data_IF_442069820093
#
_entry.id   IF_442069820093
#
_cell.length_a   1.000
_cell.length_b   1.000
_cell.length_c   1.000
_cell.angle_alpha   90.00
_cell.angle_beta   90.00
_cell.angle_gamma   90.00
#
_symmetry.space_group_name_H-M   'P 1'
#
loop_
_entity.id
_entity.type
_entity.pdbx_description
1 polymer ?
#
# COMPACT_ATOMS: atom_id res chain seq x y z
N UNK A 1 3.95 -16.48 -36.88
CA UNK A 1 3.86 -16.57 -35.30
C UNK A 1 5.10 -16.37 -34.55
N UNK A 2 5.26 -14.80 -33.84
CA UNK A 2 6.44 -13.80 -33.69
C UNK A 2 7.52 -14.80 -32.81
N UNK A 3 8.30 -15.21 -33.41
CA UNK A 3 9.69 -16.07 -32.58
C UNK A 3 9.92 -15.10 -31.83
N UNK A 4 9.90 -15.31 -30.54
CA UNK A 4 10.67 -14.55 -29.47
C UNK A 4 11.86 -14.99 -28.60
N UNK A 5 13.12 -15.02 -28.86
CA UNK A 5 14.19 -15.88 -28.62
C UNK A 5 14.41 -15.16 -27.29
N UNK A 6 14.04 -14.30 -26.81
CA UNK A 6 13.96 -13.83 -25.10
C UNK A 6 12.66 -13.13 -25.25
N UNK A 7 12.37 -13.80 -23.52
CA UNK A 7 11.08 -13.15 -23.12
C UNK A 7 9.97 -13.80 -23.08
N UNK A 8 8.83 -13.65 -22.34
CA UNK A 8 7.48 -14.52 -22.18
C UNK A 8 6.73 -13.61 -23.36
N UNK A 9 5.27 -14.40 -24.40
CA UNK A 9 4.50 -13.13 -24.43
C UNK A 9 3.54 -12.69 -23.92
N UNK A 10 3.43 -11.01 -23.90
CA UNK A 10 2.40 -10.40 -23.27
C UNK A 10 0.91 -10.89 -23.48
N UNK A 11 0.10 -11.10 -22.66
CA UNK A 11 -1.09 -11.50 -22.48
C UNK A 11 -1.26 -13.36 -22.52
N UNK A 12 -0.27 -13.79 -22.33
CA UNK A 12 0.26 -15.46 -22.28
C UNK A 12 -0.13 -15.60 -20.59
N UNK A 13 -1.07 -16.74 -20.23
CA UNK A 13 -1.36 -16.67 -18.71
C UNK A 13 -0.21 -17.30 -17.99
N UNK A 14 0.21 -17.87 -18.39
CA UNK A 14 1.74 -18.07 -18.03
C UNK A 14 2.61 -17.32 -17.62
N UNK A 15 3.13 -16.56 -18.36
CA UNK A 15 3.86 -15.07 -18.35
C UNK A 15 4.42 -14.88 -16.86
N UNK A 16 3.14 -14.26 -16.27
CA UNK A 16 3.12 -13.75 -14.98
C UNK A 16 3.81 -14.93 -13.46
N UNK A 17 3.38 -16.11 -13.85
CA UNK A 17 3.66 -17.29 -13.28
C UNK A 17 5.40 -17.52 -13.75
N UNK A 18 5.88 -17.64 -14.35
CA UNK A 18 7.36 -17.94 -15.08
C UNK A 18 8.26 -16.75 -14.90
N UNK A 19 7.79 -15.49 -15.01
CA UNK A 19 8.35 -14.19 -14.37
C UNK A 19 8.71 -14.19 -12.80
N UNK A 20 7.93 -14.35 -11.90
CA UNK A 20 8.06 -14.89 -10.61
C UNK A 20 8.82 -15.83 -10.15
N UNK A 21 8.77 -17.46 -10.68
CA UNK A 21 10.05 -18.14 -10.80
C UNK A 21 11.31 -17.81 -10.92
N UNK A 22 11.56 -17.10 -12.46
CA UNK A 22 12.55 -16.10 -13.17
C UNK A 22 13.18 -15.51 -11.79
N UNK A 23 12.54 -14.80 -11.25
CA UNK A 23 13.18 -13.94 -10.01
C UNK A 23 13.09 -14.10 -9.08
N UNK A 24 12.84 -15.54 -8.72
CA UNK A 24 12.59 -15.71 -7.15
C UNK A 24 13.52 -15.76 -6.44
N UNK A 25 14.78 -16.11 -6.66
CA UNK A 25 15.74 -15.95 -5.64
C UNK A 25 16.52 -14.78 -5.75
N UNK A 26 15.97 -13.39 -5.83
CA UNK A 26 16.08 -12.43 -5.51
C UNK A 26 15.21 -11.91 -4.61
N UNK A 27 16.14 -12.19 -3.16
CA UNK A 27 15.48 -12.06 -1.81
C UNK A 27 16.35 -11.61 -1.12
N UNK A 28 15.75 -10.79 0.21
CA UNK A 28 16.49 -9.90 1.01
C UNK A 28 17.34 -11.03 1.48
N UNK A 29 19.18 -10.41 1.99
CA UNK A 29 19.85 -10.90 2.30
C UNK A 29 19.72 -10.42 4.01
N UNK A 30 19.66 -9.30 4.19
CA UNK A 30 19.52 -9.10 5.76
C UNK A 30 18.55 -8.89 6.59
N UNK A 31 17.88 -9.26 7.66
CA UNK A 31 17.22 -9.28 8.70
C UNK A 31 16.79 -7.71 8.47
N UNK A 32 17.61 -6.54 8.50
CA UNK A 32 16.89 -5.25 8.24
C UNK A 32 15.94 -5.23 7.44
N UNK A 33 15.96 -6.07 6.41
CA UNK A 33 15.97 -5.20 5.08
C UNK A 33 14.41 -6.15 4.28
N UNK A 34 14.20 -6.13 3.30
CA UNK A 34 12.71 -6.64 2.92
C UNK A 34 13.04 -6.20 1.35
N UNK A 35 12.67 -7.25 0.58
CA UNK A 35 12.38 -7.27 -1.31
C UNK A 35 11.23 -7.56 -1.29
N UNK A 36 10.42 -6.65 -1.69
CA UNK A 36 9.11 -6.57 -2.41
C UNK A 36 9.10 -7.02 -3.54
N UNK A 37 8.63 -7.72 -4.04
CA UNK A 37 8.20 -7.88 -6.01
C UNK A 37 6.79 -8.28 -5.82
N UNK A 38 6.32 -7.39 -7.17
CA UNK A 38 4.97 -7.20 -7.71
C UNK A 38 5.38 -6.94 -9.59
N UNK A 39 5.35 -8.19 -10.27
CA UNK A 39 5.34 -8.21 -11.54
C UNK A 39 7.10 -7.30 -11.51
N UNK A 40 7.27 -7.02 -12.30
CA UNK A 40 8.95 -5.70 -12.80
C UNK A 40 8.78 -4.89 -11.67
N UNK A 41 7.59 -4.60 -10.88
CA UNK A 41 7.86 -3.87 -9.63
C UNK A 41 9.09 -4.43 -8.54
N UNK A 42 10.12 -3.90 -8.53
CA UNK A 42 10.89 -4.32 -6.82
C UNK A 42 11.06 -3.40 -6.18
N UNK A 43 10.88 -3.39 -4.78
CA UNK A 43 11.06 -2.72 -3.62
C UNK A 43 12.02 -3.30 -2.91
N UNK A 44 13.14 -2.42 -2.83
CA UNK A 44 13.62 -2.54 -1.25
C UNK A 44 13.44 -1.94 -0.17
N UNK A 45 12.91 -2.19 1.20
CA UNK A 45 13.02 -1.29 2.28
C UNK A 45 14.11 -2.09 3.11
N UNK A 46 15.19 -0.65 3.54
CA UNK A 46 15.83 -1.12 4.39
C UNK A 46 15.61 -0.28 6.59
N UNK A 47 15.81 -0.71 7.12
CA UNK A 47 15.90 0.21 7.96
C UNK A 47 17.31 0.83 8.32
N UNK A 48 17.45 1.79 8.68
CA UNK A 48 18.58 2.58 8.32
C UNK A 48 18.99 3.09 10.15
N UNK A 49 19.88 2.31 10.62
CA UNK A 49 20.13 2.69 12.02
C UNK A 49 20.91 4.49 12.17
N UNK A 50 20.90 4.60 13.50
CA UNK A 50 21.81 6.11 13.64
C UNK A 50 23.27 5.06 13.46
N UNK A 51 24.01 4.10 14.66
CA UNK A 51 25.12 4.07 14.80
C UNK A 51 25.43 3.24 13.68
N UNK A 52 24.78 1.90 12.70
CA UNK A 52 25.34 1.25 11.82
C UNK A 52 25.20 2.09 10.37
N UNK A 53 24.13 2.63 10.15
CA UNK A 53 24.38 3.97 8.94
C UNK A 53 23.54 2.57 8.48
N UNK A 54 23.55 3.23 6.79
CA UNK A 54 23.22 2.52 5.58
C UNK A 54 23.23 1.07 4.28
N UNK A 55 24.96 1.04 5.54
CA UNK A 55 25.46 -0.37 5.19
C UNK A 55 24.78 -1.76 4.45
N UNK A 56 23.44 -2.32 5.64
CA UNK A 56 22.99 -3.60 4.87
C UNK A 56 22.04 -2.87 4.09
N UNK A 57 21.56 -1.39 3.92
CA UNK A 57 20.51 -1.32 2.84
C UNK A 57 21.35 -1.25 1.63
N UNK A 58 22.88 -0.51 1.54
CA UNK A 58 23.56 -0.84 0.63
C UNK A 58 23.87 -1.75 0.08
N UNK A 59 24.08 -2.89 0.84
CA UNK A 59 24.77 -4.17 0.13
C UNK A 59 23.46 -4.66 -0.69
N UNK A 60 22.14 -4.96 0.05
CA UNK A 60 21.04 -5.31 -0.52
C UNK A 60 20.97 -4.79 -1.97
N UNK A 61 20.95 -3.27 -1.72
CA UNK A 61 20.63 -2.65 -3.42
C UNK A 61 22.00 -3.55 -4.48
N UNK A 62 23.13 -3.77 -4.15
CA UNK A 62 23.69 -3.97 -4.61
C UNK A 62 23.72 -5.51 -4.87
N UNK A 63 23.50 -6.26 -3.97
CA UNK A 63 22.83 -7.91 -4.09
C UNK A 63 21.64 -7.92 -5.30
N UNK A 64 20.56 -6.97 -5.06
CA UNK A 64 19.30 -6.96 -6.08
C UNK A 64 20.45 -6.66 -7.44
N UNK A 65 20.79 -5.68 -8.00
CA UNK A 65 21.45 -5.06 -9.28
C UNK A 65 22.32 -5.90 -9.28
N UNK A 66 23.21 -7.31 -8.81
CA UNK A 66 23.98 -8.29 -9.22
C UNK A 66 23.20 -9.59 -9.15
N UNK A 67 21.86 -10.08 -8.72
CA UNK A 67 20.94 -10.72 -9.17
C UNK A 67 20.13 -10.52 -10.23
N UNK A 68 19.96 -9.29 -10.63
CA UNK A 68 19.03 -8.48 -11.86
C UNK A 68 20.26 -9.13 -12.88
N UNK A 69 21.44 -8.84 -12.83
CA UNK A 69 23.19 -8.68 -14.21
C UNK A 69 22.87 -10.44 -14.40
N UNK A 70 22.90 -11.37 -13.50
CA UNK A 70 22.68 -12.64 -13.33
C UNK A 70 21.39 -13.35 -13.71
N UNK A 71 20.88 -12.78 -14.20
CA UNK A 71 19.07 -12.79 -14.55
C UNK A 71 19.40 -12.28 -15.57
N UNK A 72 20.48 -11.65 -16.59
CA UNK A 72 19.98 -10.84 -17.43
C UNK A 72 18.78 -9.55 -17.84
N UNK A 73 18.76 -9.19 -16.48
CA UNK A 73 17.54 -7.97 -16.24
C UNK A 73 18.40 -6.86 -16.25
N UNK A 74 17.98 -5.59 -16.68
CA UNK A 74 18.28 -4.44 -16.61
C UNK A 74 17.53 -3.31 -15.85
N UNK A 75 18.31 -3.31 -14.41
CA UNK A 75 17.64 -2.27 -13.86
C UNK A 75 17.67 -0.46 -14.29
N UNK A 76 16.04 -0.75 -14.74
CA UNK A 76 15.93 0.88 -15.09
C UNK A 76 16.25 2.20 -13.85
N UNK A 77 17.53 2.54 -13.88
CA UNK A 77 17.53 3.39 -12.80
C UNK A 77 16.83 5.29 -12.92
N UNK A 78 16.21 5.64 -13.87
CA UNK A 78 15.59 6.28 -14.43
C UNK A 78 13.83 6.50 -13.71
N UNK A 79 13.67 4.63 -13.71
CA UNK A 79 12.61 5.13 -13.43
C UNK A 79 12.44 4.45 -11.48
N UNK A 80 13.65 4.25 -11.17
CA UNK A 80 13.85 3.57 -9.87
C UNK A 80 13.70 4.94 -9.14
N UNK A 81 13.26 5.11 -7.65
CA UNK A 81 13.37 6.35 -6.87
C UNK A 81 13.77 5.64 -5.64
N UNK A 82 14.18 6.73 -4.94
CA UNK A 82 14.56 6.51 -3.51
C UNK A 82 13.28 7.21 -2.53
N UNK A 83 13.18 6.84 -1.71
CA UNK A 83 12.34 7.41 -1.04
C UNK A 83 12.87 7.51 0.43
N UNK A 84 13.24 8.10 1.11
CA UNK A 84 13.90 8.35 2.96
C UNK A 84 13.11 8.88 3.78
N UNK A 85 12.36 7.93 4.75
CA UNK A 85 11.33 8.68 5.48
C UNK A 85 12.22 8.11 7.35
N UNK A 86 13.00 9.54 7.46
CA UNK A 86 13.58 9.96 9.00
C UNK A 86 12.65 10.55 9.68
N UNK A 87 12.05 10.39 11.02
CA UNK A 87 11.58 10.97 12.00
C UNK A 87 12.56 11.53 13.28
N UNK A 88 13.85 11.45 13.04
CA UNK A 88 14.52 11.75 14.52
C UNK A 88 14.74 13.96 13.89
N UNK A 89 14.82 14.01 15.14
CA UNK A 89 15.41 15.24 15.25
C UNK A 89 16.01 15.80 14.93
N UNK A 90 17.65 15.08 14.54
CA UNK A 90 18.60 15.09 13.59
C UNK A 90 19.07 14.32 12.62
N UNK A 91 18.22 14.69 11.48
CA UNK A 91 18.39 14.30 10.43
C UNK A 91 19.47 13.50 10.10
N UNK A 92 19.26 12.03 9.57
CA UNK A 92 20.87 11.55 9.31
C UNK A 92 21.45 11.79 7.96
N UNK A 93 22.35 12.37 7.18
CA UNK A 93 22.80 12.84 6.11
C UNK A 93 23.04 11.08 5.23
N UNK A 94 21.94 10.41 4.97
CA UNK A 94 21.82 9.70 3.89
C UNK A 94 22.41 9.53 2.59
N UNK A 95 23.67 9.46 1.94
CA UNK A 95 24.46 9.55 1.17
C UNK A 95 23.41 9.08 -0.24
N UNK A 96 23.61 9.84 -1.55
CA UNK A 96 23.09 9.58 -2.66
C UNK A 96 22.99 8.13 -2.82
N UNK A 97 22.26 7.41 -3.41
CA UNK A 97 22.26 5.79 -4.06
C UNK A 97 22.41 6.28 -5.04
N UNK A 98 23.59 5.18 -5.72
CA UNK A 98 24.30 4.88 -6.52
C UNK A 98 23.80 3.17 -7.61
N UNK A 99 23.30 3.51 -8.77
CA UNK A 99 23.08 1.45 -9.24
C UNK A 99 24.07 2.09 -10.54
N UNK A 100 24.90 1.00 -10.90
CA UNK A 100 25.57 1.23 -11.90
C UNK A 100 26.46 2.15 -12.66
N UNK A 101 26.82 2.88 -11.44
CA UNK A 101 27.43 4.61 -11.00
C UNK A 101 26.47 5.87 -11.39
N UNK A 102 25.20 5.05 -11.60
CA UNK A 102 24.26 6.48 -11.90
C UNK A 102 23.39 6.44 -10.47
N UNK A 103 23.31 8.20 -10.03
CA UNK A 103 22.60 8.68 -9.40
C UNK A 103 21.33 8.17 -9.45
N UNK A 104 20.46 7.58 -8.33
CA UNK A 104 19.22 7.59 -8.15
C UNK A 104 18.46 8.38 -8.01
N UNK A 105 17.03 8.87 -8.00
CA UNK A 105 16.36 10.72 -7.58
C UNK A 105 15.67 9.97 -6.57
N UNK A 106 15.99 10.56 -5.21
CA UNK A 106 15.52 11.26 -4.38
C UNK A 106 14.30 11.63 -4.20
N UNK A 107 13.29 11.53 -3.73
CA UNK A 107 11.98 11.95 -4.12
C UNK A 107 11.47 12.33 -2.61
N UNK A 108 10.07 12.84 -2.43
CA UNK A 108 9.61 12.91 -0.98
C UNK A 108 8.13 12.67 -1.03
N UNK A 109 7.65 11.89 -2.46
CA UNK A 109 6.74 11.37 -3.19
C UNK A 109 6.67 10.34 -3.57
N UNK A 110 6.30 8.98 -3.97
CA UNK A 110 6.53 8.08 -4.26
C UNK A 110 5.25 6.87 -4.48
N UNK A 111 4.43 6.91 -6.08
CA UNK A 111 3.98 6.21 -6.46
C UNK A 111 3.87 4.46 -6.57
N UNK A 112 3.49 4.09 -5.27
CA UNK A 112 3.74 2.41 -4.96
C UNK A 112 2.50 2.00 -5.09
N UNK A 113 2.07 0.63 -6.29
CA UNK A 113 0.99 -0.07 -6.19
C UNK A 113 -0.10 0.91 -6.52
N UNK A 114 -0.21 1.90 -6.99
CA UNK A 114 -1.27 3.03 -7.18
C UNK A 114 -1.89 3.62 -5.60
N UNK A 115 -1.07 3.60 -4.56
CA UNK A 115 -0.95 5.04 -3.50
C UNK A 115 0.30 5.61 -3.44
N UNK A 116 -0.43 6.94 -2.80
CA UNK A 116 0.97 7.74 -3.21
C UNK A 116 1.67 7.84 -1.51
N UNK A 117 3.00 7.22 -1.05
CA UNK A 117 4.00 7.16 -0.39
C UNK A 117 4.54 8.78 0.30
N UNK A 118 4.50 9.21 0.96
CA UNK A 118 5.18 10.61 1.09
C UNK A 118 5.98 10.28 2.52
N UNK A 119 7.31 10.75 2.42
CA UNK A 119 8.40 10.97 3.43
C UNK A 119 8.40 11.39 4.90
N UNK A 120 7.16 11.71 5.02
CA UNK A 120 6.80 11.95 6.11
C UNK A 120 5.61 10.94 6.78
N UNK A 121 4.91 10.18 5.56
CA UNK A 121 4.18 9.44 5.46
C UNK A 121 2.62 9.91 6.55
N UNK A 122 2.54 10.98 5.56
CA UNK A 122 1.04 11.78 5.65
C UNK A 122 0.19 11.13 4.18
N UNK A 123 -0.68 10.99 4.50
CA UNK A 123 -1.68 10.57 3.29
C UNK A 123 -2.61 11.62 2.66
N UNK A 124 -2.14 13.03 2.60
CA UNK A 124 -3.28 13.92 1.96
C UNK A 124 -2.60 13.91 0.75
N UNK A 125 -1.80 14.06 -0.25
CA UNK A 125 -1.03 13.58 -1.43
C UNK A 125 -2.50 12.13 -2.41
N UNK A 126 -2.33 11.39 -1.22
CA UNK A 126 -2.93 9.76 -1.87
C UNK A 126 -4.67 10.21 -1.60
N UNK A 127 -5.06 10.94 -0.54
CA UNK A 127 -6.33 11.30 -0.14
C UNK A 127 -7.02 12.38 -1.51
N UNK A 128 -5.85 13.21 -1.94
CA UNK A 128 -6.88 14.36 -2.64
C UNK A 128 -7.01 13.62 -4.26
N UNK A 129 -5.35 12.46 -4.64
CA UNK A 129 -5.81 11.81 -5.46
C UNK A 129 -6.79 11.00 -5.94
N UNK A 130 -7.17 10.10 -4.71
CA UNK A 130 -8.53 9.70 -4.95
C UNK A 130 -10.04 10.36 -4.96
N UNK A 131 -9.80 12.14 -4.53
CA UNK A 131 -11.14 12.63 -4.35
C UNK A 131 -11.17 13.16 -5.37
N UNK A 132 -9.76 13.31 -6.09
CA UNK A 132 -10.10 13.83 -7.64
C UNK A 132 -10.64 12.95 -8.53
N UNK A 133 -10.16 11.56 -8.59
CA UNK A 133 -10.50 10.78 -9.77
C UNK A 133 -11.95 10.58 -9.17
N UNK A 134 -12.54 9.87 -7.61
CA UNK A 134 -14.16 10.03 -7.61
C UNK A 134 -14.79 11.09 -7.93
N UNK A 135 -14.25 12.38 -7.91
CA UNK A 135 -15.21 13.65 -8.60
C UNK A 135 -15.59 13.37 -10.01
N UNK A 136 -14.42 12.91 -10.86
CA UNK A 136 -14.34 13.03 -12.23
C UNK A 136 -15.82 11.71 -12.70
N UNK A 137 -15.88 11.22 -11.96
CA UNK A 137 -17.07 9.68 -11.68
C UNK A 137 -18.07 10.30 -11.25
N UNK A 138 -18.20 11.52 -10.40
CA UNK A 138 -19.35 11.74 -10.46
C UNK A 138 -20.17 12.54 -11.04
N UNK A 139 -19.24 12.94 -11.80
CA UNK A 139 -19.76 13.79 -12.84
C UNK A 139 -20.76 12.91 -14.12
N UNK A 140 -20.13 11.92 -13.91
CA UNK A 140 -20.96 10.36 -14.94
C UNK A 140 -22.11 10.21 -14.23
N UNK A 141 -22.03 9.91 -12.93
CA UNK A 141 -22.91 9.60 -11.58
C UNK A 141 -24.60 10.79 -12.15
N UNK A 142 -24.36 11.87 -12.31
CA UNK A 142 -25.05 13.05 -11.98
C UNK A 142 -25.44 12.96 -13.94
N UNK A 143 -24.76 12.44 -14.94
CA UNK A 143 -25.40 12.17 -15.98
C UNK A 143 -25.93 11.03 -16.04
N UNK A 144 -26.13 9.72 -15.62
CA UNK A 144 -27.09 9.07 -15.37
C UNK A 144 -28.28 9.34 -14.70
N UNK A 145 -27.93 9.75 -13.37
CA UNK A 145 -29.59 10.33 -12.97
C UNK A 145 -30.18 11.30 -13.65
N UNK A 146 -29.57 12.15 -14.57
CA UNK A 146 -30.18 13.34 -15.26
C UNK A 146 -31.19 12.47 -16.55
N UNK A 147 -30.27 11.28 -17.07
CA UNK A 147 -31.03 10.55 -17.81
C UNK A 147 -31.99 9.24 -17.42
N UNK A 148 -32.46 9.61 -16.64
CA UNK A 148 -33.80 8.79 -15.18
C UNK A 148 -33.24 7.29 -15.11
N UNK A 149 -32.24 6.78 -15.30
CA UNK A 149 -32.13 5.47 -15.07
C UNK A 149 -32.19 5.32 -13.31
N UNK A 150 -32.70 3.85 -13.50
CA UNK A 150 -33.15 3.37 -12.00
C UNK A 150 -32.39 3.03 -11.08
N UNK A 151 -32.62 3.67 -9.50
CA UNK A 151 -31.55 3.80 -8.49
C UNK A 151 -30.85 2.66 -8.86
N UNK A 152 -31.03 1.63 -8.66
CA UNK A 152 -30.42 0.54 -9.04
C UNK A 152 -29.44 0.42 -9.47
N UNK A 153 -29.26 1.11 -10.71
CA UNK A 153 -28.28 0.94 -11.70
C UNK A 153 -27.25 2.50 -11.38
N UNK A 154 -27.75 3.54 -10.42
CA UNK A 154 -26.79 4.54 -10.09
C UNK A 154 -26.12 3.77 -9.04
N UNK A 155 -26.77 3.00 -8.01
CA UNK A 155 -25.97 2.27 -7.05
C UNK A 155 -25.06 1.31 -7.49
N UNK A 156 -25.31 0.75 -8.30
CA UNK A 156 -24.40 -0.65 -9.08
C UNK A 156 -22.98 0.82 -9.84
N UNK A 157 -23.59 1.22 -10.43
CA UNK A 157 -22.16 2.47 -10.70
C UNK A 157 -21.56 3.40 -9.82
N UNK A 158 -22.22 3.53 -8.63
CA UNK A 158 -21.32 3.87 -7.44
C UNK A 158 -20.25 3.19 -6.84
N UNK A 159 -21.09 1.79 -6.46
CA UNK A 159 -20.01 0.61 -6.05
C UNK A 159 -18.91 0.45 -7.24
N UNK A 160 -19.34 0.44 -8.54
CA UNK A 160 -18.44 -0.14 -9.64
C UNK A 160 -17.12 0.81 -9.78
N UNK A 161 -18.06 1.90 -9.47
CA UNK A 161 -17.00 3.56 -10.41
C UNK A 161 -16.36 3.80 -9.17
N UNK A 162 -17.21 4.43 -8.13
CA UNK A 162 -16.81 5.35 -7.18
C UNK A 162 -16.11 4.25 -6.14
N UNK A 163 -17.34 3.91 -5.33
CA UNK A 163 -16.74 3.30 -3.84
C UNK A 163 -15.42 2.29 -4.29
N UNK A 164 -15.28 1.72 -5.62
CA UNK A 164 -14.00 1.24 -5.67
C UNK A 164 -12.67 1.63 -5.73
N UNK A 165 -13.04 2.99 -6.03
CA UNK A 165 -11.48 4.05 -6.26
C UNK A 165 -11.09 4.23 -4.69
N UNK A 166 -12.48 4.76 -3.90
CA UNK A 166 -11.82 5.26 -2.63
C UNK A 166 -11.64 4.67 -1.71
N UNK A 167 -12.01 2.98 -1.30
CA UNK A 167 -11.65 1.99 -0.99
C UNK A 167 -10.47 0.99 -1.39
N UNK A 168 -9.65 1.43 -2.66
CA UNK A 168 -8.77 0.77 -3.21
C UNK A 168 -7.49 1.33 -2.07
N UNK A 169 -6.77 -0.20 -1.17
CA UNK A 169 -6.05 0.36 -0.54
C UNK A 169 -6.62 0.82 1.10
N UNK A 170 -7.40 0.70 0.64
CA UNK A 170 -8.26 1.81 2.17
C UNK A 170 -7.48 1.08 3.67
N UNK A 171 -7.61 -0.14 3.56
CA UNK A 171 -7.11 -0.56 5.20
C UNK A 171 -5.61 0.16 5.36
N UNK A 172 -4.49 0.76 4.73
CA UNK A 172 -3.65 1.20 4.78
C UNK A 172 -3.09 2.66 4.88
N UNK A 173 -4.05 3.23 4.40
CA UNK A 173 -3.71 4.49 4.65
C UNK A 173 -5.22 5.42 5.41
N UNK A 174 -6.48 5.02 5.42
CA UNK A 174 -7.69 5.95 6.22
C UNK A 174 -7.52 6.00 7.57
N UNK A 175 -7.40 4.54 8.62
CA UNK A 175 -6.62 4.98 9.73
C UNK A 175 -6.05 6.12 10.30
N UNK A 176 -5.37 6.44 9.86
CA UNK A 176 -4.03 7.81 9.53
C UNK A 176 -4.67 8.91 9.14
N UNK A 177 -5.22 9.17 8.13
CA UNK A 177 -5.78 10.62 7.15
C UNK A 177 -6.17 11.30 8.88
N UNK A 178 -5.86 12.25 8.05
CA UNK A 178 -6.51 13.81 9.07
C UNK A 178 -7.99 14.01 9.11
N UNK A 179 -8.47 14.80 9.82
CA UNK A 179 -9.50 14.98 10.12
C UNK A 179 -10.14 15.94 8.50
N UNK A 180 -9.02 16.46 7.64
CA UNK A 180 -9.43 17.59 6.36
C UNK A 180 -9.71 16.00 5.59
N UNK A 181 -8.54 15.08 5.68
CA UNK A 181 -8.80 14.65 4.42
C UNK A 181 -9.92 13.53 4.59
N UNK A 182 -10.28 13.11 5.63
CA UNK A 182 -11.46 12.33 5.99
C UNK A 182 -13.04 13.18 5.82
N UNK A 183 -13.05 14.67 5.59
CA UNK A 183 -13.95 15.21 5.26
C UNK A 183 -13.97 15.55 3.99
N UNK A 184 -12.74 15.93 3.08
CA UNK A 184 -13.03 15.57 1.82
C UNK A 184 -13.29 14.01 0.89
N UNK A 185 -13.31 12.93 1.48
CA UNK A 185 -13.37 11.82 1.16
C UNK A 185 -15.06 11.82 1.68
N UNK A 186 -15.80 12.20 3.19
CA UNK A 186 -16.94 12.25 3.00
C UNK A 186 -17.98 13.04 2.27
N UNK A 187 -17.48 14.11 1.80
CA UNK A 187 -18.29 14.66 0.59
C UNK A 187 -18.35 14.06 -0.39
N UNK A 188 -17.71 12.87 -0.79
CA UNK A 188 -17.54 12.29 -1.68
C UNK A 188 -18.49 11.76 -1.91
N UNK A 189 -18.48 10.86 -1.10
CA UNK A 189 -19.81 9.86 -0.72
C UNK A 189 -21.40 10.45 -0.47
N UNK A 190 -21.07 11.87 0.29
CA UNK A 190 -22.70 12.47 0.65
C UNK A 190 -23.00 12.84 -1.03
N UNK A 191 -22.07 13.21 -1.34
CA UNK A 191 -23.06 13.96 -2.94
C UNK A 191 -23.16 12.50 -3.89
N UNK A 192 -22.43 11.51 -3.65
CA UNK A 192 -23.28 10.12 -4.77
C UNK A 192 -24.29 10.03 -4.06
N UNK A 193 -24.26 9.94 -2.24
CA UNK A 193 -25.73 9.70 -1.89
C UNK A 193 -27.09 10.20 -1.99
N UNK A 194 -26.76 11.87 -2.19
CA UNK A 194 -27.93 12.71 -2.46
C UNK A 194 -28.32 12.54 -4.01
N UNK A 195 -27.21 11.98 -5.27
CA UNK A 195 -27.72 11.72 -6.36
C UNK A 195 -28.12 10.34 -7.09
N UNK A 196 -28.21 9.46 -6.19
CA UNK A 196 -28.26 8.02 -5.96
C UNK A 196 -29.65 8.26 -5.34
N UNK A 197 -29.98 9.30 -4.54
CA UNK A 197 -31.44 8.81 -3.42
C UNK A 197 -31.59 7.60 -2.61
N UNK A 198 -30.22 7.26 -1.93
CA UNK A 198 -30.58 6.38 -0.60
C UNK A 198 -28.87 6.23 -0.17
N UNK A 199 -29.65 5.59 1.45
CA UNK A 199 -28.70 5.86 2.41
C UNK A 199 -27.09 5.10 1.61
N UNK A 200 -25.86 5.32 1.63
CA UNK A 200 -24.56 4.64 1.75
C UNK A 200 -24.32 4.41 2.87
N UNK A 201 -22.54 3.46 2.33
CA UNK A 201 -21.88 3.12 3.77
C UNK A 201 -21.03 4.13 3.78
N UNK A 202 -20.92 4.53 4.97
CA UNK A 202 -19.95 5.68 5.30
C UNK A 202 -18.31 4.72 5.39
N UNK A 203 -17.01 5.53 4.52
CA UNK A 203 -15.94 5.00 4.46
C UNK A 203 -15.43 4.63 6.03
N UNK A 204 -15.56 5.27 6.92
CA UNK A 204 -15.09 4.70 8.30
C UNK A 204 -15.95 2.78 8.81
N UNK A 205 -17.26 2.66 8.13
CA UNK A 205 -17.70 1.61 8.30
C UNK A 205 -17.27 0.50 7.68
N UNK A 206 -16.84 0.80 5.99
CA UNK A 206 -15.85 0.35 5.06
C UNK A 206 -14.52 -0.05 6.23
N UNK A 207 -13.99 1.08 5.83
CA UNK A 207 -12.69 0.50 6.64
C UNK A 207 -12.84 -0.19 7.75
N UNK A 208 -13.41 -0.18 8.97
CA UNK A 208 -13.40 -0.98 10.15
C UNK A 208 -13.97 -2.29 9.54
N UNK A 209 -15.13 -2.47 8.70
CA UNK A 209 -15.04 -3.73 8.30
C UNK A 209 -14.28 -4.36 7.59
N UNK A 210 -13.50 -3.74 6.56
CA UNK A 210 -12.20 -4.52 5.78
C UNK A 210 -10.93 -4.69 6.58
N UNK A 211 -10.59 -3.77 7.99
CA UNK A 211 -9.85 -4.00 8.80
C UNK A 211 -10.00 -5.37 9.46
N UNK A 212 -11.29 -5.34 10.31
CA UNK A 212 -11.36 -6.14 10.66
C UNK A 212 -11.42 -7.53 10.26
N UNK A 213 -11.60 -8.37 8.98
CA UNK A 213 -11.64 -8.87 7.86
C UNK A 213 -10.13 -9.29 7.79
N UNK A 214 -9.52 -8.36 7.06
CA UNK A 214 -7.97 -8.78 7.00
C UNK A 214 -7.35 -9.23 8.17
N UNK A 215 -7.59 -8.16 8.93
CA UNK A 215 -6.77 -8.85 10.44
C UNK A 215 -7.48 -10.00 10.76
N UNK A 216 -8.90 -10.94 10.71
CA UNK A 216 -8.69 -12.25 10.56
C UNK A 216 -8.41 -13.26 9.98
N UNK A 217 -7.82 -12.57 8.36
CA UNK A 217 -7.05 -13.37 7.27
C UNK A 217 -5.84 -13.69 7.69
N UNK A 218 -5.08 -12.23 8.33
CA UNK A 218 -3.83 -12.63 8.26
C UNK A 218 -4.21 -13.83 9.70
N UNK A 219 -4.61 -13.27 11.00
CA UNK A 219 -4.49 -14.31 12.28
C UNK A 219 -4.52 -16.20 11.62
N UNK A 220 -5.66 -16.27 10.47
CA UNK A 220 -6.08 -17.57 10.23
C UNK A 220 -4.65 -18.10 9.36
N UNK A 221 -4.06 -17.53 9.06
CA UNK A 221 -2.90 -17.61 7.94
C UNK A 221 -1.83 -17.45 8.64
N UNK A 222 -0.88 -19.01 9.05
CA UNK A 222 0.13 -18.61 9.44
C UNK A 222 1.49 -18.33 9.15
N UNK A 223 1.41 -18.77 7.65
CA UNK A 223 2.43 -17.83 6.53
C UNK A 223 2.13 -16.81 6.15
N UNK A 224 1.19 -16.02 6.82
CA UNK A 224 1.29 -14.71 6.23
C UNK A 224 2.81 -13.53 7.12
N UNK A 225 3.00 -12.68 6.29
CA UNK A 225 4.12 -12.15 6.78
C UNK A 225 4.10 -11.48 8.05
N UNK A 226 2.87 -10.72 8.07
CA UNK A 226 2.52 -10.07 9.34
C UNK A 226 1.91 -11.27 10.88
N UNK A 227 1.91 -12.25 10.53
CA UNK A 227 0.93 -12.94 11.49
C UNK A 227 1.64 -13.06 12.58
N UNK A 228 2.82 -13.21 12.77
CA UNK A 228 3.89 -12.92 13.97
C UNK A 228 3.11 -11.72 15.15
N UNK A 229 2.66 -10.22 13.87
CA UNK A 229 2.30 -9.20 14.70
C UNK A 229 1.30 -9.47 15.80
N UNK A 230 0.34 -10.47 15.40
CA UNK A 230 -0.70 -10.98 16.18
C UNK A 230 -0.74 -12.07 17.69
N UNK A 231 0.21 -11.97 18.48
CA UNK A 231 0.40 -12.70 19.33
C UNK A 231 -0.62 -12.67 20.32
N UNK A 232 -1.17 -13.99 21.02
CA UNK A 232 -1.40 -14.26 21.99
C UNK A 232 -1.09 -13.82 23.46
N UNK A 233 -2.17 -13.16 24.23
CA UNK A 233 -1.43 -13.28 25.88
C UNK A 233 -1.42 -14.78 26.16
N UNK A 234 -0.58 -15.29 27.68
CA UNK A 234 -1.01 -16.16 28.13
C UNK A 234 -2.16 -17.05 28.10
N UNK A 235 -3.33 -15.77 28.48
CA UNK A 235 -4.57 -16.22 28.96
C UNK A 235 -5.17 -16.76 27.49
N UNK A 236 -4.92 -16.42 26.38
CA UNK A 236 -5.34 -16.71 25.04
C UNK A 236 -6.95 -15.85 24.62
N UNK A 237 -6.79 -14.96 25.61
CA UNK A 237 -8.09 -14.38 25.17
C UNK A 237 -7.64 -12.62 24.69
N UNK A 238 -6.88 -12.10 24.82
CA UNK A 238 -6.60 -10.40 23.96
C UNK A 238 -5.15 -11.11 22.98
N UNK A 239 -4.90 -10.36 21.82
CA UNK A 239 -3.77 -9.71 21.35
C UNK A 239 -2.91 -9.17 22.01
N UNK A 240 -1.52 -8.97 21.85
CA UNK A 240 -0.34 -8.40 22.33
C UNK A 240 -0.64 -7.10 22.03
N UNK A 241 -0.63 -6.13 22.64
CA UNK A 241 -0.87 -4.47 22.16
C UNK A 241 0.25 -4.38 21.83
N UNK A 242 0.53 -3.58 20.51
CA UNK A 242 1.85 -2.83 20.31
C UNK A 242 2.04 -1.74 21.06
N UNK A 243 3.72 -1.47 21.82
CA UNK A 243 3.80 -0.51 22.23
C UNK A 243 3.59 0.98 20.98
N UNK A 244 3.21 1.73 21.61
CA UNK A 244 2.99 2.96 20.54
C UNK A 244 2.97 4.31 21.40
N UNK A 245 3.88 5.16 20.94
CA UNK A 245 4.45 6.24 21.15
C UNK A 245 4.26 7.52 20.54
N UNK A 246 3.70 7.01 19.26
CA UNK A 246 3.38 8.27 18.10
C UNK A 246 2.09 7.90 18.19
N UNK A 247 1.20 8.83 17.28
CA UNK A 247 -0.14 8.77 16.36
C UNK A 247 0.51 7.84 15.43
N UNK A 248 1.18 8.29 14.79
CA UNK A 248 1.60 7.79 13.10
C UNK A 248 1.51 5.87 13.55
N UNK A 249 2.12 5.51 14.74
CA UNK A 249 2.21 4.23 14.43
C UNK A 249 0.99 3.46 15.11
N UNK A 250 0.34 4.38 16.10
CA UNK A 250 -0.87 3.63 16.71
C UNK A 250 -2.12 3.89 15.25
N UNK A 251 -2.06 4.40 14.79
CA UNK A 251 -2.75 4.84 13.44
C UNK A 251 -2.81 3.93 12.20
N UNK A 252 -1.18 3.36 12.28
CA UNK A 252 -1.01 2.27 11.60
C UNK A 252 -1.98 0.97 11.47
N UNK A 253 -2.23 -0.02 10.59
CA UNK A 253 -3.02 -1.25 10.30
C UNK A 253 -3.13 -2.24 11.37
N UNK A 254 -2.02 -2.24 11.69
CA UNK A 254 -1.24 -3.48 12.54
C UNK A 254 -1.98 -2.98 13.93
N UNK A 255 -1.52 -1.85 14.31
CA UNK A 255 -2.26 -1.26 15.68
C UNK A 255 -3.53 -1.29 16.17
N UNK A 256 -4.38 -0.88 14.65
CA UNK A 256 -5.82 -0.48 14.89
C UNK A 256 -6.31 -1.83 14.96
N UNK A 257 -5.82 -2.88 14.13
CA UNK A 257 -6.52 -4.04 13.83
C UNK A 257 -6.56 -4.47 15.43
N UNK A 258 -5.07 -4.83 15.80
CA UNK A 258 -5.32 -5.59 17.11
C UNK A 258 -5.53 -4.75 18.37
N UNK A 259 -6.12 -3.83 18.24
CA UNK A 259 -6.95 -3.04 18.94
C UNK A 259 -8.41 -3.16 18.76
N UNK A 260 -9.12 -3.39 17.46
CA UNK A 260 -10.73 -3.44 17.21
C UNK A 260 -10.73 -5.13 17.80
N UNK A 261 -9.61 -6.15 17.42
CA UNK A 261 -10.39 -7.87 17.79
C UNK A 261 -9.86 -7.93 19.54
N UNK A 262 -8.91 -6.67 20.13
CA UNK A 262 -9.10 -6.44 21.66
C UNK A 262 -10.27 -6.41 21.76
N UNK A 263 -10.80 -5.36 21.38
CA UNK A 263 -12.60 -4.39 22.15
C UNK A 263 -13.50 -5.23 21.19
N UNK A 264 -13.34 -6.73 21.31
CA UNK A 264 -15.21 -7.44 20.76
C UNK A 264 -14.29 -8.40 21.62
N UNK A 265 -15.02 -8.75 23.02
CA UNK A 265 -15.72 -9.70 23.93
C UNK A 265 -15.65 -11.06 23.12
N UNK A 266 -15.32 -12.22 23.43
CA UNK A 266 -15.74 -13.32 23.07
C UNK A 266 -15.77 -13.90 21.25
N UNK A 267 -14.46 -14.29 21.09
CA UNK A 267 -14.69 -15.96 20.16
C UNK A 267 -14.36 -16.76 21.02
#
# INVERSE_FOLDING_TARGET
>A
MLKTNTGTPQGCVLSPLLYILYTYDCVAAHPSNRVVKFADDTTVIGLIPEREGETDYRDEVERLTECCRANNLLINTRKTKELVVDFRRQKSNVQPLLIDGVCVERVTTFRFLGIELQEDLSWSVNTRGFVKKAQQRLYFLRILRKNHLPQKLLLGFYHCAIESVLTYGLCVWYGSCTAQDRMGLCRVVKAAESIVGCPLSTLEQIYATRCHRKALDIVKDPSHPGHCLFELLPSGRRYRTMKTRTSRLKNSFFSRAISALNGKPGL
#
